data_IF_210886347269
#
_entry.id   IF_210886347269
#
_cell.length_a   1.000
_cell.length_b   1.000
_cell.length_c   1.000
_cell.angle_alpha   90.00
_cell.angle_beta   90.00
_cell.angle_gamma   90.00
#
_symmetry.space_group_name_H-M   'P 1'
#
loop_
_entity.id
_entity.type
_entity.pdbx_description
1 polymer ?
#
# COMPACT_ATOMS: atom_id res chain seq x y z
N UNK A 1 2.64 30.22 1.06
CA UNK A 1 1.96 29.76 -0.36
C UNK A 1 1.10 28.16 -0.37
N UNK A 2 -0.16 28.44 -0.24
CA UNK A 2 -0.99 27.17 -0.80
C UNK A 2 -0.85 27.17 -2.32
N UNK A 3 -0.28 26.14 -2.33
CA UNK A 3 -0.74 25.04 -3.93
C UNK A 3 -1.91 25.23 -4.62
N UNK A 4 -2.39 25.94 -5.40
CA UNK A 4 -4.15 26.20 -5.31
C UNK A 4 -4.41 24.63 -6.24
N UNK A 5 -3.32 23.50 -6.56
CA UNK A 5 -4.15 22.15 -7.70
C UNK A 5 -2.58 21.35 -6.42
N UNK A 6 -2.98 21.16 -5.10
CA UNK A 6 -1.95 20.10 -4.41
C UNK A 6 -2.07 18.94 -4.64
N UNK A 7 -0.79 18.20 -5.15
CA UNK A 7 -0.82 16.91 -5.20
C UNK A 7 -1.62 15.65 -4.05
N UNK A 8 -2.72 14.50 -4.41
CA UNK A 8 -2.90 13.77 -3.14
C UNK A 8 -1.71 12.91 -2.72
N UNK A 9 -2.01 12.71 -1.08
CA UNK A 9 -0.83 12.60 -0.56
C UNK A 9 -1.28 10.72 -0.39
N UNK A 10 -0.27 10.52 -0.78
CA UNK A 10 -0.17 9.18 -1.00
C UNK A 10 0.04 8.17 0.45
N UNK A 11 -0.17 7.23 1.00
CA UNK A 11 -0.02 6.63 1.63
C UNK A 11 0.38 5.42 1.93
N UNK A 12 1.05 4.54 2.03
CA UNK A 12 1.57 2.86 1.41
C UNK A 12 0.86 2.07 2.65
N UNK A 13 0.02 1.51 2.35
CA UNK A 13 -0.35 0.43 3.04
C UNK A 13 0.46 -1.17 2.98
N UNK A 14 1.38 -1.87 4.13
CA UNK A 14 1.58 -3.11 3.96
C UNK A 14 2.40 -3.74 4.65
N UNK A 15 2.24 -5.18 4.95
CA UNK A 15 2.75 -6.28 5.62
C UNK A 15 4.37 -6.59 5.40
N UNK A 16 5.15 -6.31 6.12
CA UNK A 16 6.94 -6.78 5.36
C UNK A 16 6.92 -7.26 6.81
N UNK A 17 7.89 -8.69 6.58
CA UNK A 17 8.76 -9.53 6.87
C UNK A 17 9.70 -8.31 7.50
N UNK A 18 10.12 -9.30 8.73
CA UNK A 18 11.74 -8.90 9.55
C UNK A 18 12.45 -8.52 8.31
N UNK A 19 12.69 -9.49 7.09
CA UNK A 19 13.85 -9.66 6.34
C UNK A 19 13.60 -8.60 5.06
N UNK A 20 12.09 -8.13 5.14
CA UNK A 20 11.75 -7.03 4.05
C UNK A 20 10.50 -7.97 3.03
N UNK A 21 10.37 -8.99 3.22
CA UNK A 21 9.70 -10.48 2.25
C UNK A 21 8.13 -9.85 2.34
N UNK A 22 7.67 -9.49 1.34
CA UNK A 22 6.05 -9.47 0.60
C UNK A 22 5.55 -10.52 0.20
N UNK A 23 6.08 -11.04 -0.63
CA UNK A 23 5.22 -12.03 -1.58
C UNK A 23 5.84 -13.25 -2.10
N UNK A 24 5.56 -14.43 -2.27
CA UNK A 24 5.98 -15.67 -2.83
C UNK A 24 5.09 -16.20 -4.04
N UNK A 25 5.49 -16.52 -5.28
CA UNK A 25 4.95 -17.39 -6.11
C UNK A 25 3.46 -16.51 -6.62
N UNK A 26 3.57 -15.18 -6.10
CA UNK A 26 2.13 -14.32 -6.82
C UNK A 26 0.87 -14.44 -5.39
N UNK A 27 1.77 -14.94 -3.61
CA UNK A 27 0.95 -15.05 -3.27
C UNK A 27 1.47 -14.23 -1.20
N UNK A 28 0.52 -13.98 -0.84
CA UNK A 28 0.72 -13.67 0.62
C UNK A 28 1.13 -14.80 1.34
N UNK A 29 2.29 -14.15 2.22
CA UNK A 29 3.44 -14.78 3.19
C UNK A 29 2.37 -15.86 4.23
N UNK A 30 2.28 -14.88 4.74
CA UNK A 30 0.71 -14.92 5.82
C UNK A 30 -0.48 -14.63 5.74
N UNK A 31 -1.11 -14.60 6.80
CA UNK A 31 -2.78 -14.66 6.55
C UNK A 31 -2.48 -13.90 8.44
N UNK A 32 -2.95 -12.71 8.23
CA UNK A 32 -3.54 -12.12 9.70
C UNK A 32 -4.90 -11.45 9.90
N UNK A 33 -5.96 -12.05 10.38
CA UNK A 33 -7.15 -11.13 10.29
C UNK A 33 -7.43 -10.25 11.15
N UNK A 34 -6.87 -9.69 12.09
CA UNK A 34 -6.62 -8.01 12.90
C UNK A 34 -5.91 -7.06 11.35
N UNK A 35 -4.67 -7.71 10.77
CA UNK A 35 -4.27 -6.66 9.78
C UNK A 35 -5.34 -6.47 8.58
N UNK A 36 -5.99 -7.55 8.37
CA UNK A 36 -7.08 -7.25 7.16
C UNK A 36 -8.19 -6.31 7.66
N UNK A 37 -8.73 -6.62 8.96
CA UNK A 37 -9.46 -5.69 9.82
C UNK A 37 -8.77 -3.68 9.78
N UNK A 38 -7.76 -3.87 9.66
CA UNK A 38 -6.61 -2.86 10.34
C UNK A 38 -6.83 -1.97 9.08
N UNK A 39 -6.93 -2.78 7.91
CA UNK A 39 -6.50 -2.55 6.25
C UNK A 39 -7.94 -1.93 6.18
N UNK A 40 -9.38 -2.48 6.31
CA UNK A 40 -10.58 -2.06 6.08
C UNK A 40 -10.60 -0.82 6.66
N UNK A 41 -10.37 -0.69 7.86
CA UNK A 41 -10.35 0.45 9.08
C UNK A 41 -9.79 1.70 7.83
N UNK A 42 -8.65 1.41 7.91
CA UNK A 42 -7.93 2.61 7.34
C UNK A 42 -8.33 3.24 5.86
N UNK A 43 -8.44 2.36 5.04
CA UNK A 43 -9.23 2.50 4.00
C UNK A 43 -10.08 3.17 3.28
N UNK A 44 -11.23 2.71 4.41
CA UNK A 44 -12.54 2.68 3.94
C UNK A 44 -12.52 4.03 3.89
N UNK A 45 -13.44 4.37 2.30
CA UNK A 45 -13.75 5.95 2.35
C UNK A 45 -13.03 6.52 1.56
N UNK A 46 -11.56 6.28 1.38
CA UNK A 46 -10.36 6.74 0.08
C UNK A 46 -10.20 5.69 -0.69
N UNK A 47 -9.11 6.43 -1.75
CA UNK A 47 -9.08 5.68 -2.80
C UNK A 47 -7.71 4.82 -2.81
N UNK A 48 -8.19 3.81 -3.39
CA UNK A 48 -7.23 2.67 -3.09
C UNK A 48 -6.75 2.24 -4.69
N UNK A 49 -4.84 2.18 -4.38
CA UNK A 49 -4.61 2.20 -5.72
C UNK A 49 -3.77 1.01 -5.55
N UNK A 50 -4.09 -0.17 -6.88
CA UNK A 50 -3.20 -1.65 -6.42
C UNK A 50 -2.43 -1.97 -8.24
N UNK A 51 -1.60 -2.81 -8.17
CA UNK A 51 -1.21 -2.97 -9.76
C UNK A 51 -2.43 -4.32 -10.09
N UNK A 52 -2.16 -4.83 -11.18
CA UNK A 52 -3.26 -5.82 -12.13
C UNK A 52 -3.38 -6.78 -10.97
N UNK A 53 -2.05 -7.29 -10.82
CA UNK A 53 -1.91 -8.86 -9.87
C UNK A 53 -2.64 -8.98 -8.01
N UNK A 54 -2.34 -7.49 -7.87
CA UNK A 54 -3.57 -7.44 -6.96
C UNK A 54 -4.98 -7.34 -6.80
N UNK A 55 -4.80 -6.71 -7.90
CA UNK A 55 -6.99 -6.72 -8.15
C UNK A 55 -6.98 -8.04 -8.63
N UNK A 56 -6.41 -8.90 -9.23
CA UNK A 56 -6.62 -10.24 -10.00
C UNK A 56 -6.47 -11.07 -8.65
N UNK A 57 -5.97 -10.58 -7.62
CA UNK A 57 -5.69 -11.81 -6.47
C UNK A 57 -7.33 -11.21 -4.97
N UNK A 58 -7.58 -10.24 -5.52
CA UNK A 58 -9.23 -9.78 -4.47
C UNK A 58 -9.52 -10.67 -4.38
N UNK A 59 -10.28 -11.45 -3.29
CA UNK A 59 -11.58 -12.48 -3.23
C UNK A 59 -13.03 -11.37 -4.16
N UNK A 60 -12.81 -10.55 -3.47
CA UNK A 60 -14.33 -9.70 -3.67
C UNK A 60 -13.65 -8.32 -4.38
N UNK A 61 -14.37 -8.36 -5.51
CA UNK A 61 -13.50 -6.43 -6.34
C UNK A 61 -14.91 -6.22 -6.76
N UNK A 62 -15.22 -4.70 -7.23
CA UNK A 62 -13.65 -3.95 -6.69
C UNK A 62 -13.96 -4.20 -4.93
N UNK A 63 -13.04 -3.05 -4.29
CA UNK A 63 -13.30 -2.90 -2.51
C UNK A 63 -14.44 -2.42 -2.30
N UNK A 64 -15.49 -2.54 -1.51
CA UNK A 64 -16.75 -2.10 -1.33
C UNK A 64 -16.41 -0.14 -0.16
N UNK A 65 -16.96 0.84 -1.19
CA UNK A 65 -16.65 1.92 -0.44
C UNK A 65 -15.74 2.62 -0.25
N UNK A 66 -15.06 2.43 -1.41
CA UNK A 66 -13.67 2.72 -1.85
C UNK A 66 -13.40 3.08 -3.56
N UNK A 67 -12.66 3.75 -3.96
CA UNK A 67 -12.15 4.23 -5.44
C UNK A 67 -11.49 3.04 -5.48
N UNK A 68 -11.36 2.18 -6.57
CA UNK A 68 -10.34 1.17 -6.76
C UNK A 68 -9.95 2.09 -8.07
N UNK A 69 -8.48 1.73 -7.97
CA UNK A 69 -7.52 2.39 -9.28
C UNK A 69 -6.68 1.39 -9.49
N UNK A 70 -6.72 0.71 -10.56
CA UNK A 70 -5.59 -0.16 -11.08
C UNK A 70 -4.79 0.54 -12.05
N UNK A 71 -3.66 0.15 -11.68
CA UNK A 71 -2.34 0.43 -12.77
C UNK A 71 -1.84 -0.14 -13.50
N UNK A 72 -1.40 -0.45 -14.71
CA UNK A 72 -1.00 -1.27 -15.39
C UNK A 72 -0.72 -1.10 -16.70
N UNK A 73 0.64 -1.53 -16.96
CA UNK A 73 0.79 -0.98 -18.47
C UNK A 73 0.52 -1.62 -19.36
N UNK A 74 -0.42 -2.55 -19.20
CA UNK A 74 -1.47 -3.28 -20.19
C UNK A 74 -2.75 -1.95 -20.76
N UNK A 75 -2.34 -1.75 -22.23
CA UNK A 75 -3.57 -0.68 -22.70
C UNK A 75 -4.68 -1.45 -22.96
N UNK A 76 -4.78 -2.81 -22.76
CA UNK A 76 -6.32 -3.15 -22.99
C UNK A 76 -6.65 -3.44 -22.25
N UNK A 77 -6.65 -3.56 -20.53
CA UNK A 77 -6.80 -3.67 -19.16
C UNK A 77 -7.80 -3.72 -18.88
N UNK A 78 -8.95 -4.15 -18.49
CA UNK A 78 -9.97 -3.18 -18.14
C UNK A 78 -10.93 -3.87 -17.01
N UNK A 79 -11.50 -3.18 -15.85
CA UNK A 79 -11.48 -3.54 -14.50
C UNK A 79 -13.02 -3.40 -14.36
N UNK A 80 -14.08 -3.95 -14.15
CA UNK A 80 -14.98 -3.77 -13.86
C UNK A 80 -15.67 -3.37 -12.52
N UNK A 81 -16.00 -1.78 -12.49
CA UNK A 81 -15.70 -1.54 -11.30
C UNK A 81 -14.63 -0.94 -10.59
N UNK A 82 -13.22 -0.35 -11.37
CA UNK A 82 -11.99 0.45 -10.78
C UNK A 82 -12.03 1.13 -12.08
N UNK A 83 -11.25 2.18 -11.64
CA UNK A 83 -10.59 2.81 -13.03
C UNK A 83 -9.18 2.10 -13.19
N UNK A 84 -8.95 1.85 -14.27
CA UNK A 84 -7.68 2.03 -14.92
C UNK A 84 -6.67 3.00 -15.68
N UNK A 85 -5.50 2.98 -14.74
CA UNK A 85 -4.51 4.03 -15.26
C UNK A 85 -3.54 3.17 -15.86
N UNK A 86 -2.32 4.20 -17.13
CA UNK A 86 -1.44 3.14 -17.59
C UNK A 86 -0.16 3.76 -17.25
N UNK A 87 -0.30 4.74 -16.15
CA UNK A 87 1.23 5.97 -15.76
C UNK A 87 0.99 6.81 -14.69
N UNK A 88 2.21 7.23 -13.91
CA UNK A 88 2.06 8.01 -12.97
C UNK A 88 1.07 9.38 -13.05
N UNK A 89 1.33 10.05 -14.58
CA UNK A 89 0.57 11.03 -14.55
C UNK A 89 -0.73 10.57 -14.76
N UNK A 90 -1.06 9.57 -15.26
CA UNK A 90 -2.47 9.02 -15.88
C UNK A 90 -2.58 8.55 -14.01
N UNK A 91 -2.29 8.15 -13.53
CA UNK A 91 -2.95 8.21 -11.72
C UNK A 91 -3.02 9.44 -11.33
N UNK A 92 -2.51 10.41 -11.38
CA UNK A 92 -2.46 12.21 -10.76
C UNK A 92 -4.05 12.88 -11.55
N UNK A 93 -3.97 12.24 -12.76
CA UNK A 93 -5.13 12.61 -13.61
C UNK A 93 -6.18 12.31 -13.32
N UNK A 94 -6.68 10.87 -12.41
CA UNK A 94 -7.77 10.28 -11.56
C UNK A 94 -7.89 10.82 -10.59
N UNK A 95 -7.11 11.31 -9.97
CA UNK A 95 -6.85 11.80 -8.57
C UNK A 95 -7.19 13.04 -8.52
N UNK A 96 -7.52 14.05 -9.73
CA UNK A 96 -7.75 15.39 -9.94
C UNK A 96 -8.62 15.40 -8.97
N UNK A 97 -8.70 16.82 -8.02
CA UNK A 97 -10.07 16.98 -6.81
C UNK A 97 -9.93 16.33 -5.52
N UNK A 98 -8.96 15.09 -5.48
CA UNK A 98 -8.87 14.70 -4.15
C UNK A 98 -7.79 15.44 -3.69
N UNK A 99 -8.21 15.89 -2.68
CA UNK A 99 -7.09 16.57 -1.37
C UNK A 99 -7.25 15.45 -0.24
N UNK A 100 -7.49 14.52 0.14
CA UNK A 100 -7.60 13.60 0.99
C UNK A 100 -6.17 12.54 0.88
N UNK A 101 -6.13 11.20 1.49
CA UNK A 101 -5.61 10.59 1.83
C UNK A 101 -5.76 9.44 0.94
N UNK A 102 -4.37 9.07 -0.32
CA UNK A 102 -4.86 8.04 -0.86
C UNK A 102 -4.04 6.73 -0.45
N UNK A 103 -4.45 5.58 -0.78
CA UNK A 103 -3.75 4.41 -0.17
C UNK A 103 -3.30 3.45 -1.26
N UNK A 104 -1.97 2.94 -1.33
CA UNK A 104 -1.02 2.32 -2.09
C UNK A 104 -1.29 1.03 -1.50
N UNK A 105 -1.83 -0.11 -2.15
CA UNK A 105 -1.74 -1.63 -1.27
C UNK A 105 -1.06 -2.41 -2.33
N UNK A 106 -0.19 -2.12 -3.06
CA UNK A 106 0.72 -2.77 -3.47
C UNK A 106 0.06 -3.50 -4.97
N UNK A 107 1.27 -4.66 -6.00
CA UNK A 107 2.39 -4.86 -5.82
C UNK A 107 4.04 -4.42 -5.93
N UNK A 108 4.74 -5.29 -5.63
CA UNK A 108 5.89 -4.55 -5.09
C UNK A 108 6.52 -3.23 -6.30
N UNK A 109 6.27 -3.72 -7.65
CA UNK A 109 6.35 -2.94 -8.71
C UNK A 109 5.63 -1.16 -8.63
N UNK A 110 4.28 -1.80 -7.86
CA UNK A 110 3.57 -0.32 -7.65
C UNK A 110 4.37 0.28 -6.32
N UNK A 111 4.67 0.08 -5.32
CA UNK A 111 5.32 0.68 -3.98
C UNK A 111 6.86 1.16 -4.91
N UNK A 112 7.44 0.06 -5.41
CA UNK A 112 8.38 1.00 -6.28
C UNK A 112 8.62 2.69 -6.91
N UNK A 113 7.44 1.80 -8.29
CA UNK A 113 7.35 3.46 -8.97
C UNK A 113 6.21 4.20 -7.77
N UNK A 114 5.85 4.11 -6.78
CA UNK A 114 5.13 5.44 -6.07
C UNK A 114 6.10 5.88 -4.67
N UNK A 115 6.94 5.19 -4.46
CA UNK A 115 7.64 5.27 -3.59
C UNK A 115 8.49 6.98 -3.16
N UNK A 116 8.87 7.58 -4.77
CA UNK A 116 9.02 8.74 -4.48
C UNK A 116 8.25 10.03 -4.45
N UNK A 117 6.79 9.34 -4.15
CA UNK A 117 5.48 10.58 -3.99
C UNK A 117 4.73 9.58 -2.54
N UNK A 118 5.26 8.95 -1.66
CA UNK A 118 5.03 8.59 -0.94
C UNK A 118 4.70 9.71 0.03
N UNK A 119 4.06 9.71 1.36
CA UNK A 119 4.10 11.00 2.14
C UNK A 119 4.21 10.07 3.59
N UNK A 120 3.43 8.95 3.55
CA UNK A 120 3.23 8.04 4.71
C UNK A 120 3.60 6.64 4.49
N UNK A 121 4.18 6.27 5.56
CA UNK A 121 4.05 4.36 5.10
C UNK A 121 3.45 3.94 6.46
N UNK A 122 2.73 2.77 6.04
CA UNK A 122 1.82 2.36 7.53
C UNK A 122 2.17 1.18 7.26
N UNK A 123 3.24 0.52 8.20
CA UNK A 123 3.85 -1.09 7.83
C UNK A 123 3.45 -1.60 9.13
N UNK A 124 2.75 -3.11 8.48
CA UNK A 124 2.73 -3.87 9.54
C UNK A 124 4.11 -4.87 9.69
N UNK A 125 5.11 -4.80 10.65
CA UNK A 125 6.56 -5.56 10.73
C UNK A 125 5.98 -7.03 11.45
N UNK A 126 6.25 -8.10 10.48
CA UNK A 126 6.06 -9.35 11.29
C UNK A 126 7.70 -9.88 11.22
N UNK A 127 8.01 -10.14 12.67
CA UNK A 127 8.70 -10.66 13.27
C UNK A 127 9.24 -12.49 12.80
N UNK A 128 9.11 -12.54 11.47
CA UNK A 128 9.67 -13.39 10.84
C UNK A 128 10.52 -13.19 10.02
N UNK A 129 11.48 -13.71 9.41
CA UNK A 129 12.18 -14.22 8.40
C UNK A 129 11.70 -15.40 7.43
N UNK A 130 11.24 -14.87 5.86
CA UNK A 130 10.09 -15.59 4.81
C UNK A 130 11.55 -15.51 3.56
N UNK A 131 11.27 -17.12 2.59
CA UNK A 131 12.06 -16.87 1.99
C UNK A 131 10.66 -16.33 0.99
N UNK A 132 11.20 -15.46 0.12
CA UNK A 132 10.30 -15.25 -1.05
C UNK A 132 10.78 -14.33 -2.01
N UNK A 133 10.05 -14.51 -2.97
CA UNK A 133 10.87 -13.73 -4.39
C UNK A 133 10.60 -12.08 -4.72
N UNK A 134 9.15 -11.71 -3.25
CA UNK A 134 9.04 -9.96 -3.77
C UNK A 134 9.77 -9.45 -2.58
N UNK A 135 10.12 -8.36 -2.44
CA UNK A 135 10.88 -7.51 -1.25
C UNK A 135 10.07 -6.64 -1.37
N UNK A 136 9.79 -5.94 -0.05
CA UNK A 136 9.02 -4.48 -0.08
C UNK A 136 10.56 -2.73 -0.30
N UNK A 137 10.63 -1.79 -0.88
CA UNK A 137 11.97 -1.40 -1.30
C UNK A 137 12.24 -0.95 0.06
N UNK A 138 13.65 -0.98 0.17
CA UNK A 138 14.34 -0.38 1.28
C UNK A 138 13.83 0.64 1.56
N UNK A 139 13.38 1.32 3.13
CA UNK A 139 13.08 2.68 3.65
C UNK A 139 14.39 3.15 4.29
N UNK A 140 14.62 4.50 3.35
CA UNK A 140 15.70 5.54 2.85
C UNK A 140 15.17 6.33 4.71
N UNK A 141 15.81 6.20 5.33
CA UNK A 141 15.95 6.54 6.84
C UNK A 141 16.23 8.44 6.33
N UNK A 142 17.27 8.45 5.61
CA UNK A 142 17.46 10.01 5.77
C UNK A 142 16.31 10.74 5.13
N UNK A 143 15.24 9.81 4.08
CA UNK A 143 13.79 10.60 3.69
C UNK A 143 12.75 10.44 4.61
N UNK A 144 12.45 9.64 5.51
CA UNK A 144 11.64 8.99 6.19
C UNK A 144 12.35 8.58 7.94
N UNK A 145 11.15 9.40 8.54
CA UNK A 145 11.29 8.93 10.05
C UNK A 145 10.44 8.33 10.49
N UNK A 146 10.83 7.44 11.31
CA UNK A 146 9.36 6.70 12.27
C UNK A 146 8.66 7.79 13.49
N UNK A 147 7.49 7.44 13.19
CA UNK A 147 6.57 8.16 14.12
C UNK A 147 5.90 7.87 14.84
N UNK A 148 5.31 6.60 14.42
CA UNK A 148 4.72 6.01 15.16
C UNK A 148 5.44 4.44 15.56
N UNK A 149 5.68 3.59 16.37
CA UNK A 149 5.81 2.21 16.86
C UNK A 149 4.70 1.59 17.60
N UNK A 150 4.20 0.74 17.58
CA UNK A 150 3.40 0.10 18.54
C UNK A 150 3.49 -1.29 19.15
N UNK A 151 3.39 -1.59 20.13
CA UNK A 151 3.55 -2.50 21.01
C UNK A 151 3.24 -3.95 20.37
N UNK A 152 4.24 -4.81 20.68
CA UNK A 152 4.31 -6.31 19.91
C UNK A 152 2.59 -7.12 20.06
N UNK A 153 2.57 -7.64 19.32
CA UNK A 153 0.69 -8.54 19.20
C UNK A 153 0.97 -9.21 19.11
N UNK A 154 0.16 -10.80 19.46
CA UNK A 154 0.56 -12.31 19.02
C UNK A 154 -1.00 -12.37 18.72
N UNK A 155 -0.57 -12.88 17.35
CA UNK A 155 -1.50 -13.72 16.26
C UNK A 155 -2.07 -15.31 16.76
N UNK A 156 -3.23 -15.60 17.53
CA UNK A 156 -3.06 -17.16 18.38
C UNK A 156 -2.94 -17.84 17.27
N UNK A 157 -4.01 -17.72 15.88
CA UNK A 157 -4.13 -18.43 14.81
C UNK A 157 -2.83 -19.36 13.93
N UNK A 158 -2.07 -17.78 13.80
CA UNK A 158 -1.03 -17.99 12.83
C UNK A 158 0.45 -18.38 13.89
N UNK A 159 0.10 -17.94 14.96
CA UNK A 159 1.51 -18.05 15.67
C UNK A 159 2.37 -17.56 15.89
N UNK A 160 2.07 -16.13 14.83
CA UNK A 160 3.00 -14.68 14.72
C UNK A 160 3.27 -13.76 15.49
N UNK A 161 4.65 -13.26 15.68
CA UNK A 161 4.59 -11.74 16.91
C UNK A 161 4.81 -10.80 15.58
N UNK A 162 3.94 -9.47 15.46
CA UNK A 162 3.69 -8.55 14.51
C UNK A 162 3.50 -7.10 15.25
N UNK A 163 4.16 -5.86 14.89
CA UNK A 163 3.66 -4.42 15.45
C UNK A 163 3.45 -3.95 14.43
N UNK A 164 2.95 -2.73 14.30
CA UNK A 164 2.38 -1.62 13.72
C UNK A 164 3.30 -0.57 13.61
N UNK A 165 4.00 -0.05 12.66
CA UNK A 165 5.22 1.53 11.93
C UNK A 165 4.71 2.41 11.66
N UNK A 166 4.72 3.32 11.66
CA UNK A 166 4.09 4.08 10.82
C UNK A 166 5.55 5.27 10.74
N UNK A 167 6.05 5.39 9.40
CA UNK A 167 6.55 6.69 8.94
C UNK A 167 6.10 7.60 8.22
N UNK A 168 6.47 8.55 8.13
CA UNK A 168 5.98 10.76 7.43
C UNK A 168 7.83 10.32 7.13
N UNK A 169 7.21 11.10 5.40
CA UNK A 169 7.93 11.84 4.78
C UNK A 169 8.46 12.95 5.29
N UNK A 170 10.14 13.05 6.07
CA UNK A 170 11.02 14.37 6.28
C UNK A 170 10.49 15.78 5.64
N UNK A 171 10.69 15.43 3.69
CA UNK A 171 10.12 16.81 3.46
C UNK A 171 9.51 16.50 2.62
N UNK A 172 8.44 17.46 2.33
CA UNK A 172 7.42 17.65 1.50
C UNK A 172 7.64 17.45 -0.16
N UNK A 173 6.98 16.79 -0.96
CA UNK A 173 7.55 16.64 -2.28
C UNK A 173 6.54 17.56 -2.94
#
# INVERSE_FOLDING_TARGET
MTDPNPLPKLSFIVAVAQNGAIGKNNDLLWHLGSDLKRFKQLTMGHPVVMGRRTWDSLPKKPLPGRQNIVMTNNPDFTAEGATVVHSVNGLFKALKGCDGVVFVMGGAAIYETLLPFANRLYITRVYRDYEADVYFPTIDMSEFSLVKFGEPLHDETSGLDYAYEEYERKFRI
#
